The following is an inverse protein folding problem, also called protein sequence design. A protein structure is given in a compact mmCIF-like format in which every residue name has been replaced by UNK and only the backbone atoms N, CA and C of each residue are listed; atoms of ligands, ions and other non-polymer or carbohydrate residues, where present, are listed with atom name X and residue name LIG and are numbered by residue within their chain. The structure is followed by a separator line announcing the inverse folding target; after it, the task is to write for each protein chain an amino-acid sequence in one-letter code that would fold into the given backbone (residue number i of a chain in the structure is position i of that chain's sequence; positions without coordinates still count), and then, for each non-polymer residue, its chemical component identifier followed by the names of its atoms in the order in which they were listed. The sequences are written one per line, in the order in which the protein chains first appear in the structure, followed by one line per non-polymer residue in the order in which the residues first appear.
data_IF_889371705444
#
_entry.id   IF_889371705444
#
_cell.length_a   1.000
_cell.length_b   1.000
_cell.length_c   1.000
_cell.angle_alpha   90.00
_cell.angle_beta   90.00
_cell.angle_gamma   90.00
#
_symmetry.space_group_name_H-M   'P 1'
#
loop_
_entity.id
_entity.type
_entity.pdbx_description
1 polymer ?
#
# COMPACT_ATOMS: atom_id res chain seq x y z
N UNK A 1 -16.12 28.39 -11.12
CA UNK A 1 -15.42 27.64 -9.72
C UNK A 1 -14.86 26.57 -10.66
N UNK A 2 -13.81 26.06 -9.56
CA UNK A 2 -13.34 24.94 -9.52
C UNK A 2 -12.87 24.48 -7.75
N UNK A 3 -12.83 22.91 -8.16
CA UNK A 3 -12.38 22.44 -6.56
C UNK A 3 -11.22 21.34 -7.00
N UNK A 4 -10.51 21.27 -5.86
CA UNK A 4 -9.10 20.44 -6.29
C UNK A 4 -9.29 19.17 -5.32
N UNK A 5 -8.79 18.57 -5.53
CA UNK A 5 -8.79 17.32 -4.76
C UNK A 5 -7.00 16.56 -5.15
N UNK A 6 -6.95 15.59 -4.04
CA UNK A 6 -5.51 15.01 -4.26
C UNK A 6 -5.75 13.50 -4.11
N UNK A 7 -5.68 12.46 -4.55
CA UNK A 7 -4.91 11.05 -4.32
C UNK A 7 -3.46 10.93 -3.90
N UNK A 8 -3.03 9.98 -2.86
CA UNK A 8 -1.58 9.90 -2.07
C UNK A 8 -1.79 8.47 -1.74
N UNK A 9 -0.39 7.50 -2.34
CA UNK A 9 -0.37 6.46 -1.99
C UNK A 9 0.63 6.53 -0.49
N UNK A 10 0.56 6.51 0.14
CA UNK A 10 1.48 5.43 1.73
C UNK A 10 2.35 5.10 0.85
N UNK A 11 3.48 4.79 1.02
CA UNK A 11 4.47 4.06 0.03
C UNK A 11 4.76 2.66 0.54
N UNK A 12 4.96 3.12 2.17
CA UNK A 12 5.12 2.06 3.19
C UNK A 12 4.25 0.90 3.40
N UNK A 13 2.89 1.56 3.58
CA UNK A 13 1.50 1.26 4.04
C UNK A 13 0.72 -0.03 2.18
N UNK A 14 1.17 0.97 1.37
CA UNK A 14 0.96 0.57 -0.01
C UNK A 14 -0.96 0.77 0.22
N UNK A 15 -1.45 1.97 0.97
CA UNK A 15 -2.71 2.50 0.80
C UNK A 15 -2.52 3.68 0.20
N UNK A 16 -4.28 3.70 -0.33
CA UNK A 16 -4.53 5.27 -1.04
C UNK A 16 -5.36 5.71 -0.15
N UNK A 17 -5.12 7.55 -0.25
CA UNK A 17 -5.75 8.34 0.66
C UNK A 17 -6.17 9.24 -0.29
N UNK A 18 -7.60 9.43 -0.32
CA UNK A 18 -8.19 10.17 -0.83
C UNK A 18 -8.44 11.75 0.05
N UNK A 19 -7.59 13.29 -0.89
CA UNK A 19 -7.55 14.11 0.70
C UNK A 19 -8.47 15.26 -0.26
N UNK A 20 -9.41 15.83 0.29
CA UNK A 20 -10.30 16.88 -0.04
C UNK A 20 -10.45 17.75 1.02
N UNK A 21 -9.93 18.85 0.90
CA UNK A 21 -9.44 20.24 2.07
C UNK A 21 -9.44 19.78 3.23
N UNK A 22 -9.83 19.49 4.45
CA UNK A 22 -9.75 18.89 5.70
C UNK A 22 -9.91 17.36 5.88
N UNK A 23 -11.09 16.85 4.89
CA UNK A 23 -10.97 15.37 4.66
C UNK A 23 -10.36 14.71 4.25
N UNK A 24 -9.56 13.73 5.06
CA UNK A 24 -8.62 12.63 4.52
C UNK A 24 -9.05 11.46 4.36
N UNK A 25 -9.49 10.65 3.19
CA UNK A 25 -10.19 9.45 3.71
C UNK A 25 -9.07 7.78 2.98
N UNK A 26 -9.05 6.89 3.88
CA UNK A 26 -8.31 5.66 3.27
C UNK A 26 -9.35 5.32 2.08
N UNK A 27 -9.25 4.82 0.96
CA UNK A 27 -9.67 4.62 0.06
C UNK A 27 -8.70 3.09 -0.99
N UNK A 28 -9.77 2.51 -1.57
CA UNK A 28 -9.12 1.40 -2.67
C UNK A 28 -8.21 2.01 -3.77
N UNK A 29 -7.44 1.08 -4.23
CA UNK A 29 -6.60 1.70 -5.45
C UNK A 29 -7.82 1.67 -6.92
N UNK A 30 -8.45 0.50 -6.90
CA UNK A 30 -9.84 0.68 -8.04
C UNK A 30 -10.71 1.92 -8.02
N UNK A 31 -10.48 2.92 -6.66
CA UNK A 31 -11.49 4.31 -6.93
C UNK A 31 -10.51 5.61 -6.70
N UNK A 32 -9.27 5.13 -7.30
CA UNK A 32 -8.37 6.10 -7.67
C UNK A 32 -8.71 6.52 -9.33
N UNK A 33 -8.63 7.70 -9.64
CA UNK A 33 -9.01 8.21 -10.80
C UNK A 33 -7.43 7.80 -12.16
N UNK A 34 -8.12 8.04 -13.11
CA UNK A 34 -7.03 7.92 -14.55
C UNK A 34 -5.58 8.47 -14.00
N UNK A 35 -4.85 8.44 -14.25
CA UNK A 35 -4.08 9.59 -14.50
C UNK A 35 -4.25 11.04 -15.59
N UNK A 36 -4.92 10.41 -16.41
CA UNK A 36 -5.43 11.49 -17.30
C UNK A 36 -6.42 12.53 -17.00
N UNK A 37 -7.06 12.01 -15.98
CA UNK A 37 -8.10 12.90 -15.33
C UNK A 37 -7.43 14.08 -14.31
N UNK A 38 -5.66 13.63 -13.95
CA UNK A 38 -4.81 14.76 -13.54
C UNK A 38 -4.55 15.62 -13.65
N UNK A 39 -4.34 16.59 -12.99
CA UNK A 39 -3.47 17.75 -13.87
C UNK A 39 -2.26 17.89 -13.54
N UNK A 40 -1.52 17.02 -12.01
CA UNK A 40 -0.43 17.35 -11.84
C UNK A 40 -0.61 15.65 -11.46
N UNK A 41 0.91 15.16 -11.68
CA UNK A 41 1.02 13.64 -11.28
C UNK A 41 2.49 13.85 -10.39
N UNK A 42 2.93 13.26 -8.89
CA UNK A 42 3.79 13.07 -8.66
C UNK A 42 4.52 11.35 -8.55
N UNK A 43 5.49 11.43 -8.98
CA UNK A 43 6.48 9.96 -8.76
C UNK A 43 7.32 9.90 -7.90
N UNK A 44 7.63 8.67 -7.04
CA UNK A 44 9.11 8.66 -6.43
C UNK A 44 10.10 7.67 -7.31
N UNK A 45 11.11 8.08 -7.53
CA UNK A 45 11.88 6.69 -8.16
C UNK A 45 12.00 5.49 -7.45
N UNK A 46 12.02 4.52 -8.64
CA UNK A 46 12.48 3.18 -7.47
C UNK A 46 13.32 2.80 -6.87
N UNK A 47 14.26 3.74 -7.14
CA UNK A 47 16.03 3.44 -6.35
C UNK A 47 15.70 4.11 -4.93
N UNK A 48 14.79 5.59 -4.93
CA UNK A 48 14.41 6.02 -3.34
C UNK A 48 13.91 4.90 -2.67
N UNK A 49 13.07 3.87 -3.06
CA UNK A 49 12.19 3.15 -1.95
C UNK A 49 13.20 2.58 -0.67
N UNK A 50 12.87 3.17 0.28
CA UNK A 50 13.82 2.56 1.33
C UNK A 50 13.41 1.08 1.20
N UNK A 51 14.28 -0.18 0.83
CA UNK A 51 13.91 -1.43 1.25
C UNK A 51 13.45 -1.71 2.34
N UNK A 52 12.05 -2.27 2.37
CA UNK A 52 11.50 -2.75 4.24
C UNK A 52 12.62 -4.09 4.46
N UNK A 53 12.72 -3.42 5.66
CA UNK A 53 13.86 -5.04 6.13
C UNK A 53 12.95 -6.02 6.35
N UNK A 54 13.78 -7.50 5.84
CA UNK A 54 13.28 -8.21 5.16
C UNK A 54 12.38 -8.93 6.51
N UNK A 55 11.25 -8.85 6.31
CA UNK A 55 10.33 -9.86 7.53
C UNK A 55 10.82 -10.73 7.29
N UNK A 56 11.30 -11.08 8.60
CA UNK A 56 11.97 -13.01 8.83
C UNK A 56 10.40 -13.58 9.01
N UNK A 57 10.38 -14.53 8.24
CA UNK A 57 9.65 -15.17 8.14
C UNK A 57 9.81 -15.99 9.61
N UNK A 58 9.34 -16.13 10.78
CA UNK A 58 9.22 -17.01 11.63
C UNK A 58 8.52 -18.24 11.09
N UNK A 59 9.22 -18.99 10.80
CA UNK A 59 8.53 -20.74 10.43
C UNK A 59 7.95 -21.34 11.38
N UNK A 60 6.57 -20.97 11.82
CA UNK A 60 5.89 -21.93 12.93
C UNK A 60 6.53 -23.71 12.87
N UNK A 61 6.93 -23.82 13.51
CA UNK A 61 7.73 -25.14 13.92
C UNK A 61 6.15 -26.20 14.36
N UNK A 62 5.17 -26.65 13.67
CA UNK A 62 4.44 -27.54 13.89
C UNK A 62 4.59 -29.04 13.46
N UNK A 63 5.88 -29.42 14.50
CA UNK A 63 6.18 -30.63 14.11
C UNK A 63 4.61 -31.82 14.35
N UNK A 64 4.17 -32.54 13.84
CA UNK A 64 3.17 -33.34 14.55
C UNK A 64 4.09 -34.93 13.74
N UNK A 65 4.32 -35.29 15.09
CA UNK A 65 5.04 -36.50 15.05
C UNK A 65 3.73 -37.62 15.20
N UNK A 66 3.65 -37.84 14.09
CA UNK A 66 2.71 -39.50 13.46
C UNK A 66 3.74 -40.39 13.60
N UNK A 67 3.81 -41.19 14.95
CA UNK A 67 4.16 -42.62 14.82
C UNK A 67 3.04 -43.33 15.04
N UNK A 68 3.29 -44.38 13.76
CA UNK A 68 2.77 -45.75 13.68
C UNK A 68 3.40 -46.91 14.82
N UNK A 69 2.76 -47.67 15.01
CA UNK A 69 2.89 -48.90 15.39
C UNK A 69 3.64 -49.56 16.37
N UNK A 70 3.76 -50.05 17.71
CA UNK A 70 4.49 -51.07 17.49
C UNK A 70 3.32 -51.82 18.84
#
# INVERSE_FOLDING_TARGET
YGHYCSYVLNVSSKKWFYCNDDNIELIKSGLVPSPKDAYILFYQRATDTPSAPAVRQEEDATRKDNNVGC
#
